data_IF_220283813722
#
_entry.id   IF_220283813722
#
_cell.length_a   1.000
_cell.length_b   1.000
_cell.length_c   1.000
_cell.angle_alpha   90.00
_cell.angle_beta   90.00
_cell.angle_gamma   90.00
#
_symmetry.space_group_name_H-M   'P 1'
#
loop_
_entity.id
_entity.type
_entity.pdbx_description
1 polymer ?
#
# COMPACT_ATOMS: atom_id res chain seq x y z
N UNK A 1 -39.20 -0.15 -23.34
CA UNK A 1 -38.20 -1.25 -22.92
C UNK A 1 -37.01 -1.01 -24.44
N UNK A 2 -35.76 -1.02 -24.41
CA UNK A 2 -34.98 -0.98 -25.05
C UNK A 2 -34.33 -1.87 -26.25
N UNK A 3 -34.54 -1.96 -28.02
CA UNK A 3 -34.53 -2.56 -28.42
C UNK A 3 -33.59 -3.67 -28.38
N UNK A 4 -34.23 -5.11 -29.16
CA UNK A 4 -33.02 -6.09 -28.98
C UNK A 4 -31.71 -5.32 -30.24
N UNK A 5 -31.88 -4.45 -30.75
CA UNK A 5 -30.85 -3.79 -31.66
C UNK A 5 -29.30 -2.96 -30.83
N UNK A 6 -30.46 -2.63 -29.68
CA UNK A 6 -29.74 -1.43 -28.47
C UNK A 6 -29.06 -2.41 -28.01
N UNK A 7 -29.56 -4.15 -27.63
CA UNK A 7 -29.13 -4.75 -26.90
C UNK A 7 -27.93 -5.51 -27.41
N UNK A 8 -27.73 -5.35 -28.65
CA UNK A 8 -26.52 -5.85 -29.26
C UNK A 8 -25.35 -5.26 -29.60
N UNK A 9 -25.67 -3.87 -29.46
CA UNK A 9 -24.65 -2.87 -29.65
C UNK A 9 -24.18 -2.19 -28.46
N UNK A 10 -24.82 -2.27 -27.63
CA UNK A 10 -24.66 -1.78 -26.24
C UNK A 10 -23.89 -2.73 -25.59
N UNK A 11 -22.69 -2.75 -24.75
CA UNK A 11 -22.48 -3.47 -23.79
C UNK A 11 -23.05 -3.23 -22.50
N UNK A 12 -23.53 -4.29 -21.77
CA UNK A 12 -24.20 -3.70 -20.74
C UNK A 12 -23.57 -4.23 -19.41
N UNK A 13 -22.60 -5.21 -19.69
CA UNK A 13 -21.69 -5.97 -18.77
C UNK A 13 -20.36 -4.99 -17.94
N UNK A 14 -21.14 -4.59 -16.80
CA UNK A 14 -20.04 -3.29 -16.25
C UNK A 14 -19.13 -4.27 -15.84
N UNK A 15 -19.39 -5.76 -16.12
CA UNK A 15 -17.84 -6.76 -14.98
C UNK A 15 -16.51 -6.54 -15.76
N UNK A 16 -17.08 -6.45 -17.52
CA UNK A 16 -15.81 -6.11 -18.31
C UNK A 16 -14.98 -4.92 -18.42
N UNK A 17 -15.92 -3.70 -17.71
CA UNK A 17 -14.99 -2.29 -17.64
C UNK A 17 -13.85 -2.45 -16.45
N UNK A 18 -12.27 -1.78 -17.16
CA UNK A 18 -11.68 -1.69 -16.23
C UNK A 18 -11.89 -0.33 -15.34
N UNK A 19 -12.21 -0.53 -14.14
CA UNK A 19 -12.54 0.23 -13.38
C UNK A 19 -11.89 1.15 -13.09
N UNK A 20 -10.07 0.98 -12.55
CA UNK A 20 -9.20 1.90 -12.39
C UNK A 20 -9.06 2.45 -13.73
N UNK A 21 -8.65 2.56 -14.85
CA UNK A 21 -8.63 3.24 -16.04
C UNK A 21 -9.96 4.37 -16.47
N UNK A 22 -11.16 3.94 -16.02
CA UNK A 22 -12.40 4.44 -16.60
C UNK A 22 -12.41 5.62 -15.31
N UNK A 23 -12.01 5.41 -14.25
CA UNK A 23 -12.20 6.06 -13.17
C UNK A 23 -11.09 7.57 -13.84
N UNK A 24 -9.62 7.01 -13.82
CA UNK A 24 -9.13 8.06 -13.85
C UNK A 24 -8.94 8.62 -15.34
N UNK A 25 -9.94 8.03 -15.97
CA UNK A 25 -9.65 9.09 -17.23
C UNK A 25 -11.40 9.87 -17.31
N UNK A 26 -12.22 9.40 -16.18
CA UNK A 26 -13.51 10.25 -16.12
C UNK A 26 -12.83 11.57 -14.94
N UNK A 27 -12.20 11.47 -13.96
CA UNK A 27 -11.55 12.56 -13.09
C UNK A 27 -10.55 13.29 -13.87
N UNK A 28 -9.48 13.14 -14.66
CA UNK A 28 -8.99 13.69 -15.59
C UNK A 28 -9.68 14.54 -16.83
N UNK A 29 -10.57 14.05 -17.27
CA UNK A 29 -11.85 14.80 -18.03
C UNK A 29 -12.54 15.64 -17.45
N UNK A 30 -12.91 15.16 -16.38
CA UNK A 30 -13.70 16.53 -15.30
C UNK A 30 -12.20 17.77 -14.94
N UNK A 31 -11.62 17.29 -14.67
CA UNK A 31 -10.21 18.47 -14.28
C UNK A 31 -10.31 19.14 -15.76
N UNK A 32 -10.02 18.91 -16.42
CA UNK A 32 -9.24 19.07 -17.86
C UNK A 32 -10.73 20.15 -18.81
N UNK A 33 -11.24 19.01 -18.34
CA UNK A 33 -12.76 19.98 -19.46
C UNK A 33 -13.44 20.49 -18.85
N UNK A 34 -14.23 20.41 -17.51
CA UNK A 34 -15.20 20.67 -16.53
C UNK A 34 -14.58 21.88 -16.05
N UNK A 35 -13.45 21.74 -15.97
CA UNK A 35 -12.69 22.66 -14.17
C UNK A 35 -11.75 23.42 -15.06
N UNK A 36 -11.50 23.05 -16.23
CA UNK A 36 -10.66 24.06 -17.27
C UNK A 36 -9.40 23.95 -16.41
N UNK A 37 -8.67 23.15 -15.74
CA UNK A 37 -7.08 23.24 -15.13
C UNK A 37 -6.36 23.14 -15.88
N UNK A 38 -4.96 23.62 -15.57
CA UNK A 38 -3.45 23.06 -16.49
C UNK A 38 -3.68 21.49 -15.37
N UNK A 39 -3.10 20.49 -16.75
CA UNK A 39 -2.66 19.08 -16.49
C UNK A 39 -1.32 18.84 -16.56
N UNK A 40 -0.46 20.32 -16.20
CA UNK A 40 0.98 20.03 -16.30
C UNK A 40 0.94 19.98 -14.95
N UNK A 41 0.56 20.78 -13.86
CA UNK A 41 0.94 20.02 -12.29
C UNK A 41 0.74 18.41 -11.69
N UNK A 42 -0.35 17.77 -12.67
CA UNK A 42 -0.42 16.21 -12.30
C UNK A 42 0.57 15.20 -11.62
N UNK A 43 1.51 15.92 -12.09
CA UNK A 43 2.90 15.09 -11.87
C UNK A 43 3.61 15.45 -10.60
N UNK A 44 3.55 16.51 -10.20
CA UNK A 44 4.27 17.79 -8.99
C UNK A 44 3.21 16.99 -7.81
N UNK A 45 1.75 17.39 -7.95
CA UNK A 45 0.20 16.55 -6.99
C UNK A 45 1.14 15.69 -6.74
N UNK A 46 1.33 14.32 -7.40
CA UNK A 46 1.38 13.29 -7.12
C UNK A 46 2.80 12.81 -6.54
N UNK A 47 3.57 13.58 -6.88
CA UNK A 47 5.25 13.60 -6.04
C UNK A 47 4.80 14.09 -4.70
N UNK A 48 3.94 15.34 -4.42
CA UNK A 48 3.93 16.04 -3.15
C UNK A 48 3.15 14.60 -2.07
N UNK A 49 2.09 14.30 -2.83
CA UNK A 49 1.54 13.16 -2.20
C UNK A 49 2.14 12.00 -1.58
N UNK A 50 3.07 11.58 -2.67
CA UNK A 50 4.03 10.41 -1.96
C UNK A 50 5.30 10.97 -1.08
N UNK A 51 5.76 12.41 -1.11
CA UNK A 51 6.28 12.89 0.10
C UNK A 51 5.65 13.27 1.21
N UNK A 52 4.66 12.93 1.58
CA UNK A 52 4.19 13.73 2.56
C UNK A 52 3.42 12.05 3.32
N UNK A 53 3.32 10.81 2.17
CA UNK A 53 3.17 9.24 2.74
C UNK A 53 4.18 8.71 3.13
N UNK A 54 5.91 9.19 2.58
CA UNK A 54 6.77 8.70 3.03
C UNK A 54 7.36 9.85 4.37
N UNK A 55 7.03 11.13 4.40
CA UNK A 55 6.87 11.54 5.97
C UNK A 55 6.17 10.98 6.93
N UNK A 56 5.32 10.30 6.40
CA UNK A 56 4.06 9.83 8.06
C UNK A 56 4.32 8.61 8.15
N UNK A 57 4.95 7.63 7.00
CA UNK A 57 5.68 6.29 7.32
C UNK A 57 6.90 6.50 8.21
N UNK A 58 7.76 7.55 7.71
CA UNK A 58 9.30 7.37 8.37
C UNK A 58 8.64 8.38 9.56
N UNK A 59 8.05 9.11 9.65
CA UNK A 59 7.54 9.65 11.32
C UNK A 59 7.52 9.04 12.41
N UNK A 60 5.76 7.63 11.60
CA UNK A 60 5.36 6.75 12.78
C UNK A 60 6.30 5.52 12.73
N UNK A 61 6.87 5.45 12.05
CA UNK A 61 8.41 4.22 12.27
C UNK A 61 9.52 4.56 13.19
N UNK A 62 9.84 6.16 12.92
CA UNK A 62 10.76 7.07 14.20
C UNK A 62 10.49 6.86 15.81
N UNK A 63 9.20 7.04 15.82
CA UNK A 63 8.16 6.96 16.77
C UNK A 63 8.19 5.32 17.64
N UNK A 64 8.20 4.64 16.60
CA UNK A 64 7.64 3.33 17.33
C UNK A 64 8.98 2.65 17.34
N UNK A 65 10.47 3.04 16.86
CA UNK A 65 11.78 3.09 17.46
C UNK A 65 12.06 3.26 18.56
N UNK A 66 11.73 4.79 18.62
CA UNK A 66 11.67 5.32 19.88
C UNK A 66 11.40 4.89 20.89
N UNK A 67 9.92 4.81 21.16
CA UNK A 67 9.23 4.04 22.28
C UNK A 67 9.81 2.81 22.64
N UNK A 68 9.64 1.82 21.65
CA UNK A 68 10.66 0.04 21.22
C UNK A 68 11.90 0.42 21.97
N UNK A 69 12.71 1.41 22.04
CA UNK A 69 13.94 1.75 22.59
C UNK A 69 13.87 1.72 24.14
N UNK A 70 13.03 2.80 24.45
CA UNK A 70 12.40 3.37 25.47
C UNK A 70 12.18 2.37 26.38
N UNK A 71 11.22 1.44 26.14
CA UNK A 71 10.62 -0.03 26.69
C UNK A 71 11.70 -0.71 26.85
N UNK A 72 12.62 -1.07 25.96
CA UNK A 72 13.56 -2.09 26.28
C UNK A 72 14.93 -1.33 27.48
N UNK A 73 14.96 -0.11 27.16
CA UNK A 73 16.07 0.35 28.37
C UNK A 73 15.10 0.53 29.68
N UNK A 74 14.20 0.62 29.98
CA UNK A 74 13.24 0.91 31.61
C UNK A 74 13.07 -0.67 31.97
N UNK A 75 12.36 -1.40 30.99
CA UNK A 75 12.14 -3.05 31.52
C UNK A 75 12.82 -4.09 31.24
N UNK A 76 13.05 -4.70 32.68
CA UNK A 76 14.49 -5.74 32.28
C UNK A 76 13.39 -6.93 32.04
N UNK A 77 12.09 -6.96 32.12
CA UNK A 77 11.28 -8.11 31.52
C UNK A 77 11.22 -8.23 30.21
N UNK A 78 11.07 -6.50 29.66
CA UNK A 78 10.67 -6.25 28.27
C UNK A 78 12.22 -6.94 27.24
N UNK A 79 13.32 -6.82 27.62
CA UNK A 79 14.63 -7.27 27.61
C UNK A 79 14.87 -8.63 27.05
N UNK A 80 14.28 -9.38 28.16
CA UNK A 80 14.20 -11.11 28.47
C UNK A 80 13.01 -11.80 27.60
N UNK A 81 12.00 -10.85 27.22
CA UNK A 81 11.24 -11.05 26.48
C UNK A 81 11.46 -11.30 24.88
N UNK A 82 11.78 -10.03 24.77
CA UNK A 82 12.87 -9.98 23.65
C UNK A 82 13.40 -10.56 22.66
N UNK A 83 15.17 -10.78 23.97
CA UNK A 83 16.11 -11.94 23.68
C UNK A 83 15.58 -13.53 23.50
N UNK A 84 14.31 -13.75 23.78
CA UNK A 84 13.56 -14.85 24.11
C UNK A 84 12.84 -15.17 22.62
N UNK A 85 12.34 -14.00 22.22
CA UNK A 85 11.71 -13.84 21.13
C UNK A 85 13.00 -14.39 19.67
N UNK A 86 14.28 -13.12 19.93
CA UNK A 86 15.05 -13.05 18.86
C UNK A 86 15.40 -14.66 18.87
N UNK A 87 15.82 -15.47 19.94
CA UNK A 87 16.43 -16.32 19.98
C UNK A 87 15.73 -17.49 19.44
N UNK A 88 14.28 -17.50 19.78
CA UNK A 88 13.29 -18.51 18.92
C UNK A 88 12.90 -18.07 17.51
N UNK A 89 13.17 -16.67 17.18
CA UNK A 89 12.95 -16.72 15.25
C UNK A 89 14.43 -17.27 14.70
N UNK A 90 15.16 -17.03 15.23
CA UNK A 90 16.83 -17.51 14.75
C UNK A 90 16.74 -19.03 15.06
N UNK A 91 16.50 -19.85 15.62
CA UNK A 91 15.75 -21.14 16.20
C UNK A 91 15.01 -21.72 14.69
N UNK A 92 14.10 -20.92 14.81
CA UNK A 92 13.24 -21.39 14.08
C UNK A 92 13.35 -21.47 12.76
N UNK A 93 14.10 -19.96 11.91
CA UNK A 93 14.32 -20.11 10.66
C UNK A 93 15.77 -20.96 10.42
N UNK A 94 16.47 -21.39 11.50
CA UNK A 94 17.59 -21.84 11.11
C UNK A 94 16.72 -23.54 11.12
N UNK A 95 15.90 -23.64 11.45
CA UNK A 95 15.21 -25.05 11.56
C UNK A 95 14.59 -25.47 9.90
N UNK A 96 14.03 -24.33 9.69
CA UNK A 96 13.99 -24.14 7.97
C UNK A 96 14.91 -24.25 7.03
N UNK A 97 16.30 -23.76 7.57
CA UNK A 97 17.05 -23.74 6.60
C UNK A 97 18.25 -24.74 6.91
N UNK A 98 18.03 -25.71 8.04
CA UNK A 98 18.79 -27.20 8.20
C UNK A 98 17.73 -28.14 7.01
N UNK A 99 18.22 -28.58 6.02
CA UNK A 99 18.15 -28.56 4.71
C UNK A 99 16.99 -29.41 4.29
N UNK A 100 16.64 -29.00 3.09
CA UNK A 100 16.21 -29.73 1.54
C UNK A 100 17.85 -30.45 1.25
N UNK A 101 18.42 -31.58 2.42
CA UNK A 101 19.05 -32.18 1.79
C UNK A 101 18.91 -33.33 2.51
N UNK A 102 17.65 -33.98 2.05
CA UNK A 102 17.28 -35.66 2.10
C UNK A 102 16.68 -35.75 0.48
N UNK A 103 17.76 -35.69 -0.54
CA UNK A 103 17.91 -36.54 -1.61
C UNK A 103 17.73 -38.08 -1.50
#
# INVERSE_FOLDING_TARGET
ELSPEDQRVFNFDVRQLNWLEYIENYVLGVKKYLLKEDMAGIPEAKQHLKRLRNIHYLFNTALFLIAWRLLIARSQMARNVWFFIVSFCYKFLSYFRAPSTLK
#
